data_IF_324870863602
#
_entry.id   IF_324870863602
#
_cell.length_a   1.000
_cell.length_b   1.000
_cell.length_c   1.000
_cell.angle_alpha   90.00
_cell.angle_beta   90.00
_cell.angle_gamma   90.00
#
_symmetry.space_group_name_H-M   'P 1'
#
loop_
_entity.id
_entity.type
_entity.pdbx_description
1 polymer ?
#
# COMPACT_ATOMS: atom_id res chain seq x y z
N UNK A 1 -18.87 14.19 -13.39
CA UNK A 1 -19.02 15.88 -13.75
C UNK A 1 -17.88 16.03 -15.22
N UNK A 2 -17.65 17.13 -15.63
CA UNK A 2 -16.63 16.73 -16.95
C UNK A 2 -15.02 16.57 -15.98
N UNK A 3 -14.97 17.07 -14.92
CA UNK A 3 -13.58 16.79 -14.32
C UNK A 3 -13.48 15.37 -13.40
N UNK A 4 -14.95 14.81 -13.18
CA UNK A 4 -15.02 13.95 -11.77
C UNK A 4 -15.64 12.13 -12.72
N UNK A 5 -14.39 11.68 -13.21
CA UNK A 5 -14.90 10.39 -13.01
C UNK A 5 -14.66 9.70 -12.05
N UNK A 6 -15.73 9.06 -11.26
CA UNK A 6 -14.87 8.14 -9.90
C UNK A 6 -13.87 7.17 -10.99
N UNK A 7 -12.13 7.73 -10.51
CA UNK A 7 -11.44 6.98 -10.68
C UNK A 7 -11.48 5.74 -10.43
N UNK A 8 -11.15 4.70 -11.14
CA UNK A 8 -10.76 3.29 -11.05
C UNK A 8 -9.98 3.26 -9.70
N UNK A 9 -10.05 4.23 -8.76
CA UNK A 9 -9.19 4.15 -7.54
C UNK A 9 -9.56 2.55 -7.30
N UNK A 10 -8.95 1.67 -7.81
CA UNK A 10 -8.33 0.82 -7.14
C UNK A 10 -7.68 1.26 -5.65
N UNK A 11 -8.01 0.86 -4.48
CA UNK A 11 -6.81 0.95 -3.60
C UNK A 11 -5.85 0.87 -3.24
N UNK A 12 -4.80 2.16 -3.44
CA UNK A 12 -3.53 2.25 -3.45
C UNK A 12 -2.49 1.49 -3.02
N UNK A 13 -3.34 0.84 -1.76
CA UNK A 13 -2.54 -0.21 -1.17
C UNK A 13 -4.17 -1.27 -0.31
N UNK A 14 -3.57 -2.30 -0.38
CA UNK A 14 -4.67 -2.72 0.66
C UNK A 14 -3.75 -4.40 1.46
N UNK A 15 -3.43 -3.77 2.79
CA UNK A 15 -2.91 -4.86 3.41
C UNK A 15 -3.52 -5.39 4.33
N UNK A 16 -3.42 -6.68 5.06
CA UNK A 16 -3.81 -7.80 6.00
C UNK A 16 -3.87 -6.86 7.51
N UNK A 17 -4.78 -6.79 8.12
CA UNK A 17 -3.94 -6.10 9.66
C UNK A 17 -3.72 -7.45 10.52
N UNK A 18 -4.28 -8.67 9.73
CA UNK A 18 -3.94 -9.70 10.87
C UNK A 18 -2.58 -9.90 10.51
N UNK A 19 -2.23 -9.42 9.43
CA UNK A 19 -0.42 -9.92 9.31
C UNK A 19 0.65 -9.00 10.01
N UNK A 20 -0.32 -7.77 10.53
CA UNK A 20 0.66 -6.51 10.66
C UNK A 20 0.76 -7.09 12.60
N UNK A 21 -0.18 -7.94 13.04
CA UNK A 21 -0.27 -8.35 14.19
C UNK A 21 0.57 -9.25 14.34
N UNK A 22 0.89 -10.61 13.38
CA UNK A 22 1.89 -11.24 13.39
C UNK A 22 3.85 -10.83 13.45
N UNK A 23 3.83 -9.59 12.63
CA UNK A 23 4.79 -8.98 12.60
C UNK A 23 5.18 -8.14 13.83
N UNK A 24 4.09 -7.50 14.80
CA UNK A 24 4.61 -7.15 15.67
C UNK A 24 4.93 -8.11 16.62
N UNK A 25 4.16 -9.42 16.55
CA UNK A 25 4.49 -10.64 17.68
C UNK A 25 5.72 -10.72 17.31
N UNK A 26 6.30 -11.09 16.41
CA UNK A 26 7.80 -11.59 16.02
C UNK A 26 8.59 -10.46 15.24
N UNK A 27 8.77 -9.52 15.86
CA UNK A 27 9.55 -8.00 16.08
C UNK A 27 10.08 -7.82 14.27
N UNK A 28 9.03 -8.27 13.40
CA UNK A 28 9.06 -7.68 12.41
C UNK A 28 9.58 -9.02 11.43
N UNK A 29 10.10 -10.07 11.98
CA UNK A 29 10.23 -11.23 11.28
C UNK A 29 9.22 -12.13 10.72
N UNK A 30 8.87 -12.45 9.45
CA UNK A 30 8.04 -13.22 8.61
C UNK A 30 8.45 -14.58 9.00
N UNK A 31 7.71 -15.65 9.99
CA UNK A 31 8.10 -17.05 9.43
C UNK A 31 7.42 -17.73 8.40
N UNK A 32 6.71 -17.63 7.93
CA UNK A 32 6.02 -17.98 6.46
C UNK A 32 7.34 -17.60 5.40
N UNK A 33 7.96 -16.76 5.56
CA UNK A 33 8.68 -16.55 4.20
C UNK A 33 9.85 -16.32 5.10
N UNK A 34 10.03 -17.06 6.20
CA UNK A 34 11.38 -16.79 6.55
C UNK A 34 12.20 -15.76 6.32
N UNK A 35 12.03 -14.25 7.18
CA UNK A 35 12.84 -12.98 6.11
C UNK A 35 12.24 -12.24 7.05
N UNK A 36 13.22 -10.88 7.77
CA UNK A 36 12.91 -9.96 7.88
C UNK A 36 12.43 -8.86 7.25
N UNK A 37 10.83 -9.35 7.56
CA UNK A 37 10.00 -8.32 6.48
C UNK A 37 10.03 -6.98 7.09
N UNK A 38 9.40 -6.60 8.29
CA UNK A 38 9.34 -5.14 8.93
C UNK A 38 10.16 -4.65 9.75
N UNK A 39 10.29 -3.68 10.44
CA UNK A 39 11.61 -3.16 11.14
C UNK A 39 11.14 -3.85 12.24
N UNK A 40 12.73 -4.38 13.68
CA UNK A 40 12.48 -4.21 14.56
C UNK A 40 11.93 -3.56 15.35
N UNK A 41 10.82 -3.61 16.09
CA UNK A 41 9.61 -2.54 16.76
C UNK A 41 9.78 -2.92 18.61
N UNK A 42 10.83 -3.74 18.91
CA UNK A 42 11.03 -5.05 20.28
C UNK A 42 10.75 -6.09 20.44
N UNK A 43 10.95 -6.80 20.91
CA UNK A 43 10.65 -7.95 21.80
C UNK A 43 9.34 -7.51 22.42
N UNK A 44 8.36 -8.43 22.20
CA UNK A 44 6.82 -8.26 22.59
C UNK A 44 6.11 -8.89 24.17
N UNK A 45 7.67 -9.52 24.52
CA UNK A 45 7.98 -10.19 25.75
C UNK A 45 8.12 -9.03 26.86
N UNK A 46 8.66 -7.81 26.49
CA UNK A 46 8.95 -6.95 27.13
C UNK A 46 8.00 -5.97 27.18
N UNK A 47 6.79 -5.59 26.39
CA UNK A 47 5.93 -4.78 26.50
C UNK A 47 5.00 -4.71 28.15
N UNK A 48 5.19 -3.73 28.29
CA UNK A 48 4.20 -3.54 29.80
C UNK A 48 2.79 -2.94 29.73
N UNK A 49 2.56 -2.97 28.78
CA UNK A 49 0.72 -3.06 28.03
C UNK A 49 0.47 -2.61 26.69
N UNK A 50 -0.92 -2.33 26.86
CA UNK A 50 -1.48 -2.26 25.48
C UNK A 50 -0.62 -1.18 24.20
N UNK A 51 -0.62 0.03 25.07
CA UNK A 51 -0.53 1.06 24.46
C UNK A 51 1.03 0.38 23.69
N UNK A 52 1.90 0.52 24.46
CA UNK A 52 3.21 -0.46 23.86
C UNK A 52 3.25 -0.99 22.74
N UNK A 53 2.81 -2.32 22.67
CA UNK A 53 2.15 -3.35 21.86
C UNK A 53 1.44 -2.49 20.55
N UNK A 54 0.43 -1.32 20.86
CA UNK A 54 -0.09 -0.96 19.71
C UNK A 54 0.48 0.06 18.93
N UNK A 55 1.69 0.85 19.72
CA UNK A 55 3.27 1.82 18.90
C UNK A 55 3.41 0.72 18.01
N UNK A 56 4.10 -0.24 18.29
CA UNK A 56 4.44 -1.45 17.40
C UNK A 56 3.78 -1.88 16.83
N UNK A 57 2.84 -1.71 16.47
CA UNK A 57 1.74 -2.17 16.08
C UNK A 57 1.88 -1.27 14.43
N UNK A 58 1.06 0.09 15.44
CA UNK A 58 1.63 0.91 13.82
C UNK A 58 2.95 1.47 13.30
N UNK A 59 4.00 0.95 13.75
CA UNK A 59 4.89 1.55 13.33
C UNK A 59 5.08 0.30 12.49
N UNK A 60 4.67 -1.08 12.55
CA UNK A 60 4.77 -2.04 11.28
C UNK A 60 3.41 -1.89 10.25
N UNK A 61 2.85 -1.30 10.81
CA UNK A 61 0.93 -1.10 9.56
C UNK A 61 1.70 0.49 8.84
N UNK A 62 2.63 1.35 9.10
CA UNK A 62 3.44 2.54 8.83
C UNK A 62 4.39 2.17 7.28
N UNK A 63 5.40 1.39 8.07
CA UNK A 63 6.23 0.53 6.92
C UNK A 63 5.50 -0.36 6.37
N UNK A 64 4.68 -1.17 6.14
CA UNK A 64 3.84 -1.79 5.26
C UNK A 64 3.13 -0.96 4.40
N UNK A 65 2.78 -0.14 4.69
CA UNK A 65 1.53 0.94 3.74
C UNK A 65 2.40 1.78 3.09
N UNK A 66 3.68 2.58 3.60
CA UNK A 66 4.76 2.81 2.80
C UNK A 66 5.31 1.87 1.44
N UNK A 67 5.83 0.85 1.71
CA UNK A 67 5.99 -0.19 0.82
C UNK A 67 5.00 0.01 -0.21
N UNK A 68 3.73 -0.36 -0.01
CA UNK A 68 2.61 -0.94 -1.01
C UNK A 68 2.46 0.38 -1.52
N UNK A 69 2.48 1.26 -1.41
CA UNK A 69 1.81 2.93 -2.10
C UNK A 69 3.06 3.18 -2.59
N UNK A 70 4.38 3.34 -2.63
CA UNK A 70 5.23 3.36 -3.49
C UNK A 70 5.65 2.82 -4.53
N UNK A 71 5.19 1.23 -4.55
CA UNK A 71 4.79 0.19 -5.55
C UNK A 71 4.33 0.48 -6.45
N UNK A 72 2.75 1.06 -5.91
CA UNK A 72 1.61 1.07 -6.57
C UNK A 72 2.11 2.65 -7.46
N UNK A 73 2.20 3.94 -6.56
CA UNK A 73 2.59 4.61 -7.23
C UNK A 73 4.04 4.76 -8.28
N UNK A 74 4.73 3.93 -8.00
CA UNK A 74 5.50 3.69 -9.24
C UNK A 74 5.09 3.07 -10.42
N UNK A 75 4.52 2.08 -10.77
CA UNK A 75 3.32 1.74 -11.55
C UNK A 75 2.81 2.15 -12.56
N UNK A 76 1.73 3.36 -11.09
CA UNK A 76 0.73 4.50 -12.07
C UNK A 76 1.73 5.42 -12.83
N UNK A 77 3.32 5.66 -12.14
CA UNK A 77 3.92 6.87 -12.99
C UNK A 77 4.36 6.10 -14.61
N UNK A 78 4.73 4.43 -14.30
CA UNK A 78 5.05 3.91 -15.64
C UNK A 78 4.16 3.05 -16.85
N UNK A 79 2.63 3.29 -16.19
CA UNK A 79 1.85 2.25 -16.83
C UNK A 79 1.60 3.19 -18.41
N UNK A 80 1.08 4.40 -18.78
CA UNK A 80 1.08 5.33 -19.75
C UNK A 80 2.07 4.44 -20.76
N UNK A 81 3.39 4.45 -19.99
CA UNK A 81 4.41 3.91 -20.98
C UNK A 81 4.28 2.36 -21.61
N UNK A 82 3.59 1.49 -21.12
CA UNK A 82 3.32 0.14 -21.08
C UNK A 82 2.21 -0.64 -21.81
N UNK A 83 1.28 0.68 -20.79
CA UNK A 83 -0.37 -0.01 -21.48
C UNK A 83 -0.96 1.58 -21.96
N UNK A 84 -1.74 1.25 -23.00
CA UNK A 84 -2.52 2.57 -23.80
C UNK A 84 -3.62 1.74 -23.13
N UNK A 85 -4.82 2.68 -22.82
CA UNK A 85 -6.36 2.48 -22.64
C UNK A 85 -7.46 3.28 -23.49
N UNK A 86 -6.94 3.14 -24.89
CA UNK A 86 -7.57 4.21 -25.44
C UNK A 86 -9.25 3.42 -25.80
N UNK A 87 -9.87 2.87 -25.20
CA UNK A 87 -11.31 2.81 -25.20
C UNK A 87 -11.82 3.18 -24.07
N UNK A 88 -10.83 2.88 -23.09
CA UNK A 88 -11.14 3.95 -21.47
C UNK A 88 -10.74 5.38 -21.74
N UNK A 89 -9.86 5.66 -22.26
CA UNK A 89 -9.61 7.15 -22.94
C UNK A 89 -10.51 7.85 -23.98
N UNK A 90 -11.23 6.78 -25.03
CA UNK A 90 -12.08 7.24 -25.77
C UNK A 90 -13.82 7.73 -24.98
N UNK A 91 -13.74 6.94 -23.76
CA UNK A 91 -15.42 7.44 -22.92
C UNK A 91 -15.09 8.54 -21.96
N UNK A 92 -13.73 9.03 -21.75
CA UNK A 92 -13.54 10.28 -20.89
C UNK A 92 -13.44 11.25 -21.48
N UNK A 93 -14.33 12.12 -21.27
CA UNK A 93 -14.35 13.95 -21.84
C UNK A 93 -12.59 14.62 -22.28
N UNK A 94 -11.99 14.50 -20.36
CA UNK A 94 -10.76 15.13 -20.98
C UNK A 94 -9.98 14.60 -21.02
N UNK A 95 -9.53 13.20 -21.24
CA UNK A 95 -8.85 12.85 -22.34
C UNK A 95 -9.18 12.63 -23.62
N UNK A 96 -10.36 12.30 -23.97
CA UNK A 96 -10.77 13.31 -25.73
C UNK A 96 -10.25 14.72 -25.51
N UNK A 97 -10.65 15.55 -25.17
CA UNK A 97 -10.21 17.10 -25.20
C UNK A 97 -8.89 17.16 -24.80
N UNK A 98 -7.72 16.30 -24.01
CA UNK A 98 -6.35 16.92 -23.49
C UNK A 98 -5.84 15.97 -24.73
N UNK A 99 -6.32 15.12 -25.19
CA UNK A 99 -5.10 14.12 -26.56
C UNK A 99 -4.24 13.33 -25.78
N UNK A 100 -4.96 13.05 -24.68
CA UNK A 100 -3.77 12.06 -23.63
C UNK A 100 -4.91 11.00 -23.61
N UNK A 101 -4.05 9.82 -23.14
CA UNK A 101 -4.69 8.76 -22.50
C UNK A 101 -5.03 9.00 -21.01
#
# INVERSE_FOLDING_TARGET
TKHGCQPMRMASATANCAKIIEYTLHNGYDPVVNMQMGPETGDPCDFKDFEEFFQAWVKQAEWLMNILVRTVNLGRVKDPEFYSRPMLSAIYERAVETGTD
#
